data_IF_268224830223
#
_entry.id   IF_268224830223
#
_cell.length_a   1.000
_cell.length_b   1.000
_cell.length_c   1.000
_cell.angle_alpha   90.00
_cell.angle_beta   90.00
_cell.angle_gamma   90.00
#
_symmetry.space_group_name_H-M   'P 1'
#
loop_
_entity.id
_entity.type
_entity.pdbx_description
1 polymer ?
#
# COMPACT_ATOMS: atom_id res chain seq x y z
N UNK A 1 -13.89 18.88 34.69
CA UNK A 1 -13.17 19.58 33.41
C UNK A 1 -11.78 19.13 32.92
N UNK A 2 -11.61 17.28 32.05
CA UNK A 2 -11.02 16.77 31.54
C UNK A 2 -9.96 17.34 30.30
N UNK A 3 -8.42 17.67 30.65
CA UNK A 3 -8.31 17.72 29.44
C UNK A 3 -7.96 16.90 28.50
N UNK A 4 -8.90 17.08 27.48
CA UNK A 4 -8.57 16.22 26.28
C UNK A 4 -7.15 16.60 25.47
N UNK A 5 -6.64 15.42 26.09
CA UNK A 5 -4.80 14.78 25.75
C UNK A 5 -5.07 15.55 23.92
N UNK A 6 -4.81 16.24 23.30
CA UNK A 6 -4.12 15.90 22.15
C UNK A 6 -3.61 14.99 21.94
N UNK A 7 -3.57 14.29 20.75
CA UNK A 7 -2.90 13.08 20.98
C UNK A 7 -2.13 14.20 19.41
N UNK A 8 -1.04 14.27 19.23
CA UNK A 8 -0.37 14.56 18.15
C UNK A 8 -0.26 13.18 17.53
N UNK A 9 -0.81 13.40 16.24
CA UNK A 9 -0.74 12.41 15.09
C UNK A 9 0.88 13.24 14.76
N UNK A 10 1.44 12.15 15.21
CA UNK A 10 3.24 11.76 14.63
C UNK A 10 3.00 11.50 12.95
N UNK A 11 3.16 11.81 12.37
CA UNK A 11 3.50 11.74 10.99
C UNK A 11 4.19 10.70 10.12
N UNK A 12 3.73 9.40 10.26
CA UNK A 12 4.82 9.01 9.67
C UNK A 12 4.74 9.12 8.35
N UNK A 13 5.43 9.56 7.39
CA UNK A 13 5.85 9.64 6.07
C UNK A 13 6.44 8.43 5.11
N UNK A 14 5.62 7.64 4.05
CA UNK A 14 5.92 7.06 3.23
C UNK A 14 6.18 7.47 2.12
N UNK A 15 7.41 7.03 1.24
CA UNK A 15 8.24 7.58 -0.15
C UNK A 15 7.79 6.43 -0.40
N UNK A 16 7.65 6.10 -2.05
CA UNK A 16 7.65 4.90 -2.51
C UNK A 16 8.31 5.22 -3.76
N UNK A 17 9.64 4.47 -4.15
CA UNK A 17 10.14 4.32 -5.34
C UNK A 17 9.69 2.93 -6.11
N UNK A 18 8.89 3.88 -6.93
CA UNK A 18 8.38 2.28 -8.06
C UNK A 18 8.72 2.75 -9.75
N UNK A 19 8.80 2.03 -10.41
CA UNK A 19 9.32 2.70 -11.64
C UNK A 19 8.43 1.18 -12.67
N UNK A 20 8.20 1.91 -13.84
CA UNK A 20 7.28 1.35 -15.10
C UNK A 20 8.43 0.55 -15.65
N UNK A 21 9.76 0.54 -15.62
CA UNK A 21 10.71 0.04 -16.51
C UNK A 21 11.02 -1.75 -15.86
N UNK A 22 10.79 -1.64 -15.05
CA UNK A 22 10.93 -3.22 -14.54
C UNK A 22 9.34 -3.77 -13.94
N UNK A 23 8.81 -3.48 -15.18
CA UNK A 23 7.13 -4.37 -14.80
C UNK A 23 6.34 -4.06 -13.85
N UNK A 24 6.31 -2.82 -13.38
CA UNK A 24 5.08 -2.17 -12.24
C UNK A 24 4.58 -1.53 -13.43
N UNK A 25 2.92 -1.76 -13.25
CA UNK A 25 1.78 -0.85 -13.65
C UNK A 25 1.35 -0.12 -12.61
N UNK A 26 0.93 0.98 -12.92
CA UNK A 26 0.66 2.42 -11.95
C UNK A 26 -1.35 2.05 -12.81
N UNK A 27 -2.04 2.33 -11.81
CA UNK A 27 -3.43 2.45 -12.17
C UNK A 27 -4.18 3.67 -10.83
N UNK A 28 -4.89 4.71 -11.47
CA UNK A 28 -5.30 5.66 -10.80
C UNK A 28 -6.92 5.72 -10.17
N UNK A 29 -7.39 6.23 -9.24
CA UNK A 29 -8.74 6.36 -9.08
C UNK A 29 -8.94 7.64 -8.13
N UNK A 30 -9.35 9.39 -8.91
CA UNK A 30 -9.75 9.58 -7.79
C UNK A 30 -8.15 10.20 -6.78
N UNK A 31 -7.51 10.79 -5.63
CA UNK A 31 -7.06 11.04 -5.49
C UNK A 31 -6.06 10.18 -5.07
N UNK A 32 -5.96 8.48 -4.93
CA UNK A 32 -5.19 7.47 -4.95
C UNK A 32 -4.76 6.85 -5.99
N UNK A 33 -3.45 5.55 -5.83
CA UNK A 33 -2.95 5.13 -7.01
C UNK A 33 -2.74 3.79 -6.65
N UNK A 34 -2.45 2.95 -7.36
CA UNK A 34 -1.79 1.98 -7.16
C UNK A 34 -1.19 1.27 -7.81
N UNK A 35 0.16 0.71 -7.64
CA UNK A 35 1.07 -0.12 -8.54
C UNK A 35 1.05 -1.34 -8.22
N UNK A 36 1.22 -2.43 -9.52
CA UNK A 36 1.23 -3.61 -9.21
C UNK A 36 2.49 -4.63 -10.16
N UNK A 37 2.66 -5.49 -9.86
CA UNK A 37 3.24 -6.13 -10.67
C UNK A 37 3.13 -7.73 -10.12
N UNK A 38 3.36 -8.55 -11.12
CA UNK A 38 2.23 -9.79 -11.26
C UNK A 38 1.05 -9.54 -11.81
N UNK A 39 0.09 -10.92 -11.30
CA UNK A 39 -1.53 -10.70 -11.18
C UNK A 39 -2.05 -11.42 -10.60
N UNK A 40 -3.57 -11.65 -10.85
CA UNK A 40 -4.25 -11.89 -9.88
C UNK A 40 -5.16 -13.01 -10.14
N UNK A 41 -5.93 -13.66 -9.23
CA UNK A 41 -6.60 -15.10 -9.66
C UNK A 41 -8.38 -14.61 -9.55
N UNK A 42 -8.48 -14.15 -9.22
CA UNK A 42 -9.71 -13.55 -8.20
C UNK A 42 -10.32 -12.48 -8.75
N UNK A 43 -9.56 -11.44 -8.84
CA UNK A 43 -10.11 -10.41 -8.95
C UNK A 43 -9.09 -9.51 -10.04
N UNK A 44 -9.62 -8.56 -10.64
CA UNK A 44 -8.95 -7.20 -11.12
C UNK A 44 -8.73 -6.21 -10.28
N UNK A 45 -7.49 -5.58 -10.71
CA UNK A 45 -6.63 -4.43 -9.96
C UNK A 45 -7.24 -3.17 -9.48
N UNK A 46 -8.37 -3.08 -10.22
CA UNK A 46 -9.42 -1.84 -10.32
C UNK A 46 -10.38 -1.71 -8.91
N UNK A 47 -10.83 -3.29 -9.33
CA UNK A 47 -11.71 -3.59 -8.26
C UNK A 47 -10.84 -3.66 -6.86
N UNK A 48 -9.31 -3.94 -6.51
CA UNK A 48 -9.37 -3.15 -5.58
C UNK A 48 -8.26 -1.92 -5.20
N UNK A 49 -8.23 -1.24 -6.53
CA UNK A 49 -7.63 -0.10 -5.96
C UNK A 49 -9.33 0.83 -5.34
N UNK A 50 -10.37 0.18 -6.02
CA UNK A 50 -11.52 1.33 -5.49
C UNK A 50 -12.52 0.77 -3.50
N UNK A 51 -11.87 -0.69 -4.12
CA UNK A 51 -11.94 -1.19 -2.74
C UNK A 51 -11.28 -0.67 -1.12
N UNK A 52 -9.72 -0.56 -1.63
CA UNK A 52 -9.26 -0.17 -0.57
C UNK A 52 -9.54 1.71 -0.67
N UNK A 53 -9.77 2.22 -1.52
CA UNK A 53 -9.88 3.69 -1.46
C UNK A 53 -11.14 3.78 -1.02
N UNK A 54 -12.00 3.21 -0.96
CA UNK A 54 -13.81 3.16 -0.03
C UNK A 54 -13.25 3.01 1.55
N UNK A 55 -12.31 1.90 1.72
CA UNK A 55 -12.58 1.42 2.97
C UNK A 55 -11.40 1.89 3.85
N UNK A 56 -10.59 2.57 3.19
CA UNK A 56 -8.87 3.57 3.93
C UNK A 56 -9.37 3.49 5.60
N UNK A 57 -10.18 3.93 5.34
CA UNK A 57 -10.54 4.41 7.22
C UNK A 57 -10.92 3.39 8.29
N UNK A 58 -10.93 2.56 7.70
CA UNK A 58 -11.17 1.21 8.26
C UNK A 58 -10.17 -0.13 8.20
N UNK A 59 -9.40 -0.21 8.80
CA UNK A 59 -8.29 -1.21 8.97
C UNK A 59 -8.96 -2.55 9.55
N UNK A 60 -9.60 -2.84 9.75
CA UNK A 60 -10.32 -4.34 9.74
C UNK A 60 -10.91 -4.60 8.57
N UNK A 61 -11.61 -3.58 7.82
CA UNK A 61 -12.25 -3.83 6.49
C UNK A 61 -10.99 -4.09 5.61
N UNK A 62 -9.93 -3.48 5.44
CA UNK A 62 -8.54 -3.32 4.69
C UNK A 62 -8.21 -4.64 4.71
N UNK A 63 -7.83 -5.31 5.77
CA UNK A 63 -7.67 -6.55 6.47
C UNK A 63 -8.24 -7.91 5.71
N UNK A 64 -9.36 -7.85 5.69
CA UNK A 64 -10.83 -8.63 5.05
C UNK A 64 -9.94 -8.40 3.69
N UNK A 65 -9.80 -7.40 3.04
CA UNK A 65 -9.60 -7.27 1.44
C UNK A 65 -8.46 -7.90 0.72
N UNK A 66 -7.56 -7.57 1.71
CA UNK A 66 -6.37 -8.31 1.46
C UNK A 66 -6.40 -9.19 1.59
N UNK A 67 -6.66 -10.34 2.60
CA UNK A 67 -6.98 -12.06 2.94
C UNK A 67 -7.99 -12.19 1.91
N UNK A 68 -8.45 -11.88 0.91
CA UNK A 68 -9.38 -12.14 -0.43
C UNK A 68 -8.63 -12.14 -1.38
N UNK A 69 -7.51 -11.63 -1.37
CA UNK A 69 -6.67 -11.71 -2.95
C UNK A 69 -5.48 -12.53 -3.42
N UNK A 70 -6.03 -13.56 -4.32
CA UNK A 70 -5.31 -14.41 -4.77
C UNK A 70 -4.22 -14.11 -5.97
N UNK A 71 -3.19 -14.63 -6.18
CA UNK A 71 -2.33 -14.40 -7.25
C UNK A 71 -0.91 -14.16 -7.11
N UNK A 72 -0.29 -13.97 -7.81
CA UNK A 72 1.58 -13.73 -7.56
C UNK A 72 1.41 -12.43 -7.97
N UNK A 73 1.94 -11.32 -6.72
CA UNK A 73 1.83 -10.41 -6.46
C UNK A 73 2.25 -9.53 -5.77
N UNK A 74 2.63 -8.00 -6.25
CA UNK A 74 2.94 -7.25 -5.14
C UNK A 74 2.50 -5.85 -5.55
N UNK A 75 1.59 -5.22 -4.57
CA UNK A 75 0.85 -4.19 -4.25
C UNK A 75 1.34 -3.33 -3.68
N UNK A 76 1.34 -1.67 -4.51
CA UNK A 76 1.64 -0.88 -3.38
C UNK A 76 0.51 0.37 -3.78
N UNK A 77 -0.94 -0.30 -2.69
CA UNK A 77 -1.56 1.54 -2.63
C UNK A 77 -1.26 2.55 -1.95
N UNK A 78 -1.25 3.82 -2.50
CA UNK A 78 -1.11 5.46 -1.60
C UNK A 78 -1.81 6.03 -2.26
N UNK A 79 -2.43 6.83 -0.82
CA UNK A 79 -2.95 8.27 -1.13
C UNK A 79 -2.51 9.48 0.08
N UNK A 80 -2.98 10.35 -0.27
CA UNK A 80 -2.45 11.48 0.64
C UNK A 80 -2.04 11.28 2.08
N UNK A 81 -3.04 10.10 2.65
CA UNK A 81 -3.37 9.98 4.05
C UNK A 81 -3.03 8.63 4.67
N UNK A 82 -2.91 7.61 3.44
CA UNK A 82 -2.24 6.04 3.45
C UNK A 82 -1.56 5.45 2.53
N UNK A 83 -0.75 4.41 2.82
CA UNK A 83 -0.25 3.62 1.99
C UNK A 83 -0.65 2.17 2.44
N UNK A 84 -0.67 1.32 1.83
CA UNK A 84 -0.72 -0.10 1.97
C UNK A 84 0.38 -0.69 1.14
N UNK A 85 0.70 -1.79 1.71
CA UNK A 85 1.99 -2.35 1.26
C UNK A 85 1.78 -3.80 1.33
N UNK A 86 1.35 -4.69 0.32
CA UNK A 86 0.96 -5.83 0.28
C UNK A 86 1.93 -7.23 -0.81
N UNK A 87 1.96 -7.87 -0.23
CA UNK A 87 2.38 -9.12 -1.57
C UNK A 87 1.69 -10.53 -1.31
N UNK A 88 1.95 -11.26 -1.89
CA UNK A 88 1.16 -12.52 -2.03
C UNK A 88 1.71 -13.38 -0.79
N UNK A 89 1.11 -15.11 -0.27
CA UNK A 89 0.97 -15.19 0.71
C UNK A 89 2.73 -15.70 1.01
N UNK A 90 3.12 -16.28 -0.37
CA UNK A 90 4.33 -16.42 -0.78
C UNK A 90 5.55 -15.87 -1.08
N UNK A 91 4.70 -14.29 -0.93
CA UNK A 91 6.34 -13.69 -1.00
C UNK A 91 6.55 -13.51 -2.46
N UNK A 92 6.03 -13.71 -3.83
CA UNK A 92 6.71 -14.32 -4.98
C UNK A 92 7.31 -13.13 -5.67
N UNK A 93 6.46 -12.12 -5.29
CA UNK A 93 7.05 -10.86 -5.59
C UNK A 93 7.69 -10.14 -5.11
N UNK A 94 8.77 -9.88 -4.11
CA UNK A 94 9.16 -9.07 -2.88
C UNK A 94 9.27 -7.67 -3.04
N UNK A 95 8.63 -6.98 -1.71
CA UNK A 95 8.68 -5.37 -1.86
C UNK A 95 9.98 -5.20 -0.85
N UNK A 96 10.68 -4.27 -1.11
CA UNK A 96 11.74 -3.85 0.16
C UNK A 96 11.35 -2.76 0.57
N UNK A 97 11.67 -2.42 2.22
CA UNK A 97 11.40 -1.26 2.51
C UNK A 97 12.39 -1.33 3.72
N UNK A 98 12.49 0.77 3.61
CA UNK A 98 13.98 0.85 4.62
C UNK A 98 13.12 1.75 6.06
N UNK A 99 13.59 1.84 6.95
CA UNK A 99 12.63 2.31 8.08
C UNK A 99 13.87 3.15 8.60
N UNK A 100 13.77 4.70 7.93
CA UNK A 100 14.80 6.11 9.30
C UNK A 100 13.38 6.20 10.07
N UNK A 101 13.88 5.76 11.30
CA UNK A 101 13.78 5.97 12.89
C UNK A 101 13.58 7.40 12.86
N UNK A 102 14.66 8.09 12.32
CA UNK A 102 15.09 9.83 12.66
C UNK A 102 13.92 10.74 12.08
N UNK A 103 13.62 10.01 11.02
CA UNK A 103 13.02 10.96 10.30
C UNK A 103 11.52 10.68 10.21
N UNK A 104 11.04 9.13 10.74
CA UNK A 104 9.60 9.03 10.34
C UNK A 104 9.89 8.69 9.53
N UNK A 105 10.09 7.87 8.80
CA UNK A 105 10.30 7.55 6.68
C UNK A 105 10.28 6.13 6.47
N UNK A 106 9.23 5.84 6.06
CA UNK A 106 9.56 4.06 4.68
C UNK A 106 9.59 4.71 3.77
N UNK A 107 10.86 4.24 3.49
CA UNK A 107 10.98 4.29 1.84
C UNK A 107 10.86 2.46 1.24
N UNK A 108 10.16 2.68 0.40
CA UNK A 108 9.48 1.21 -0.29
C UNK A 108 9.88 1.27 -1.80
N UNK A 109 10.71 0.31 -2.21
CA UNK A 109 11.49 -0.30 -3.42
C UNK A 109 10.77 -1.18 -3.87
N UNK A 110 10.32 -0.98 -5.24
CA UNK A 110 10.04 -1.94 -6.03
C UNK A 110 10.78 -2.70 -7.03
N UNK A 111 12.18 -2.64 -6.32
CA UNK A 111 13.50 -3.97 -6.98
C UNK A 111 14.79 -3.81 -5.71
N UNK A 112 15.26 -4.74 -5.56
CA UNK A 112 16.21 -5.01 -4.85
C UNK A 112 17.18 -3.67 -5.31
N UNK A 113 18.41 -2.78 -4.16
CA UNK A 113 18.66 -2.05 -4.27
C UNK A 113 20.23 -2.48 -4.63
#
# INVERSE_FOLDING_TARGET
MVKQKNLMKTSLKIKTYVSSNVGWSKISYKSAFLWIKGYFYNTDPKRILVALFEKQNNLSEIKKILNTIDGHYGLIYQNKNIAIISVDKISSIPIYYLHDKNKKIFYVYSNSL
#
